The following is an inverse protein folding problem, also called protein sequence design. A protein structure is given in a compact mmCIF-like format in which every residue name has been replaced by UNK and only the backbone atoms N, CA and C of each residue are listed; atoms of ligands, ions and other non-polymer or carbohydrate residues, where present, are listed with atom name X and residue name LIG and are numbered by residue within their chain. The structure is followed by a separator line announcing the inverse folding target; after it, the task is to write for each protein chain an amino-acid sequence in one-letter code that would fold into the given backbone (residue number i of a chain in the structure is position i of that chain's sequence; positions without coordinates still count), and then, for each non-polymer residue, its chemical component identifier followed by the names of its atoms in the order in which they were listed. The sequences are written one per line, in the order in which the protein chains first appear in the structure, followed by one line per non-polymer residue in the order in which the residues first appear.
data_IF_081358511651
#
_entry.id   IF_081358511651
#
_cell.length_a   1.000
_cell.length_b   1.000
_cell.length_c   1.000
_cell.angle_alpha   90.00
_cell.angle_beta   90.00
_cell.angle_gamma   90.00
#
_symmetry.space_group_name_H-M   'P 1'
#
loop_
_entity.id
_entity.type
_entity.pdbx_description
1 polymer ?
#
# COMPACT_ATOMS: atom_id res chain seq x y z
N UNK A 1 9.54 3.16 12.21
CA UNK A 1 8.44 2.92 12.30
C UNK A 1 7.35 3.88 11.46
N UNK A 2 6.48 2.54 10.83
CA UNK A 2 5.43 3.66 9.90
C UNK A 2 4.23 4.57 10.42
N UNK A 3 4.47 5.62 9.62
CA UNK A 3 3.53 6.82 10.26
C UNK A 3 2.46 6.93 9.29
N UNK A 4 1.26 7.60 9.80
CA UNK A 4 -0.01 6.94 9.12
C UNK A 4 -0.12 8.99 8.51
N UNK A 5 -0.64 8.75 7.04
CA UNK A 5 -0.80 10.26 6.69
C UNK A 5 -2.32 10.40 6.38
N UNK A 6 -2.90 11.57 6.60
CA UNK A 6 -3.86 12.18 6.01
C UNK A 6 -3.68 13.20 4.91
N UNK A 7 -4.33 12.80 3.78
CA UNK A 7 -4.03 13.66 2.18
C UNK A 7 -5.53 14.22 2.07
N UNK A 8 -5.72 15.41 1.95
CA UNK A 8 -7.39 15.92 1.58
C UNK A 8 -7.11 17.09 -0.14
N UNK A 9 -7.91 16.75 -0.69
CA UNK A 9 -8.03 17.95 -1.83
C UNK A 9 -9.47 17.76 -2.48
N UNK A 10 -9.52 18.90 -3.79
CA UNK A 10 -10.72 19.90 -4.17
C UNK A 10 -12.12 18.67 -4.26
N UNK A 11 -12.21 17.65 -4.60
CA UNK A 11 -13.39 16.70 -4.42
C UNK A 11 -12.98 15.95 -3.01
N UNK A 12 -13.58 17.12 -1.52
CA UNK A 12 -13.09 16.61 -0.25
C UNK A 12 -13.79 14.87 -0.15
N UNK A 13 -12.18 14.46 -0.24
CA UNK A 13 -12.28 13.22 -0.11
C UNK A 13 -10.82 12.96 0.94
N UNK A 14 -10.47 12.59 1.75
CA UNK A 14 -9.65 11.96 2.92
C UNK A 14 -9.27 10.81 3.03
N UNK A 15 -7.74 10.96 2.08
CA UNK A 15 -7.51 9.73 1.93
C UNK A 15 -6.16 9.32 3.32
N UNK A 16 -6.10 8.71 3.97
CA UNK A 16 -5.58 7.61 4.89
C UNK A 16 -4.83 6.85 4.75
N UNK A 17 -3.33 7.13 4.26
CA UNK A 17 -2.15 6.29 3.63
C UNK A 17 -1.63 5.47 5.21
N UNK A 18 -0.84 4.63 5.49
CA UNK A 18 0.16 4.09 6.03
C UNK A 18 1.40 4.23 5.32
N UNK A 19 2.57 4.36 5.54
CA UNK A 19 3.32 4.69 4.88
C UNK A 19 4.86 5.07 5.96
N UNK A 20 6.27 4.81 5.79
CA UNK A 20 7.16 5.21 6.39
C UNK A 20 7.55 6.69 6.09
N UNK A 21 7.44 7.26 4.60
CA UNK A 21 7.80 8.59 4.34
C UNK A 21 6.81 9.53 4.46
N UNK A 22 6.46 10.38 4.01
CA UNK A 22 5.46 11.65 3.59
C UNK A 22 5.69 11.27 1.96
N UNK A 23 6.34 11.18 1.44
CA UNK A 23 6.86 11.22 -0.48
C UNK A 23 5.85 9.54 -0.34
N UNK A 24 6.25 9.06 -0.06
CA UNK A 24 5.63 7.43 -0.21
C UNK A 24 3.86 7.77 0.10
N UNK A 25 3.85 8.15 1.04
CA UNK A 25 2.54 7.97 1.03
C UNK A 25 1.77 9.08 -0.34
N UNK A 26 1.95 10.26 -0.36
CA UNK A 26 1.85 10.63 -1.67
C UNK A 26 1.61 10.08 -2.60
N UNK A 27 2.63 8.87 -2.93
CA UNK A 27 2.66 8.37 -4.26
C UNK A 27 1.81 7.26 -4.35
N UNK A 28 1.63 6.73 -3.16
CA UNK A 28 0.06 5.60 -3.21
C UNK A 28 -0.98 6.60 -3.22
N UNK A 29 -1.20 7.76 -2.59
CA UNK A 29 -2.48 8.77 -3.27
C UNK A 29 -2.69 8.59 -4.91
N UNK A 30 -1.36 9.05 -5.30
CA UNK A 30 -1.68 9.12 -6.50
C UNK A 30 -2.14 7.76 -7.38
N UNK A 31 -1.48 6.76 -6.85
CA UNK A 31 -1.91 5.06 -7.15
C UNK A 31 -3.50 4.84 -7.21
N UNK A 32 -3.36 5.15 -6.05
CA UNK A 32 -5.10 4.65 -5.85
C UNK A 32 -6.25 5.70 -6.15
N UNK A 33 -5.95 6.50 -6.36
CA UNK A 33 -6.81 7.76 -7.72
C UNK A 33 -6.90 7.69 -9.30
N UNK A 34 -6.03 6.87 -9.56
CA UNK A 34 -5.89 6.77 -10.69
C UNK A 34 -6.33 5.32 -11.02
N UNK A 35 -6.28 3.96 -10.49
CA UNK A 35 -7.21 3.47 -9.87
C UNK A 35 -8.53 3.35 -9.65
N UNK A 36 -9.15 4.06 -8.69
CA UNK A 36 -10.58 4.08 -8.35
C UNK A 36 -11.19 4.96 -9.26
N UNK A 37 -10.62 6.27 -9.47
CA UNK A 37 -11.35 7.63 -10.18
C UNK A 37 -10.71 7.79 -11.32
N UNK A 38 -10.14 7.39 -11.79
CA UNK A 38 -9.25 7.45 -13.08
C UNK A 38 -8.72 8.64 -13.04
N UNK A 39 -8.33 9.34 -11.85
CA UNK A 39 -7.71 10.44 -12.39
C UNK A 39 -6.80 11.02 -12.63
N UNK A 40 -6.24 11.55 -13.24
CA UNK A 40 -4.51 12.31 -13.65
C UNK A 40 -3.87 13.07 -12.83
N UNK A 41 -2.80 13.00 -12.54
CA UNK A 41 -1.91 13.71 -11.51
C UNK A 41 -2.15 14.89 -11.83
N UNK A 42 -2.04 15.71 -13.01
CA UNK A 42 -2.66 17.49 -12.96
C UNK A 42 -3.66 17.64 -12.98
N UNK A 43 -4.57 16.66 -12.44
CA UNK A 43 -5.82 16.99 -12.28
C UNK A 43 -5.92 16.97 -10.82
N UNK A 44 -5.01 16.75 -9.52
CA UNK A 44 -4.92 16.59 -8.67
C UNK A 44 -4.19 17.79 -7.73
N UNK A 45 -5.28 18.27 -6.46
CA UNK A 45 -4.83 19.12 -5.96
C UNK A 45 -4.19 19.12 -4.84
N UNK A 46 -3.06 18.52 -4.06
CA UNK A 46 -3.20 18.37 -2.47
C UNK A 46 -3.38 19.79 -1.62
N UNK A 47 -4.27 20.03 -0.97
CA UNK A 47 -4.23 20.78 0.05
C UNK A 47 -3.86 20.94 1.29
N UNK A 48 -3.57 19.64 2.16
CA UNK A 48 -2.98 18.96 3.48
C UNK A 48 -2.21 17.80 3.10
N UNK A 49 -1.42 18.02 3.97
CA UNK A 49 -0.72 16.56 4.42
C UNK A 49 -0.48 16.59 5.87
N UNK A 50 -1.03 15.85 6.60
CA UNK A 50 -0.95 15.85 8.08
C UNK A 50 -0.35 14.44 8.75
N UNK A 51 0.39 14.34 10.10
CA UNK A 51 0.63 12.91 10.37
C UNK A 51 -0.71 12.45 11.59
N UNK A 52 -1.30 11.44 11.05
CA UNK A 52 -2.72 11.12 12.29
C UNK A 52 -2.28 10.47 13.38
N UNK A 53 -2.37 10.31 14.34
CA UNK A 53 -2.20 9.14 15.43
C UNK A 53 -3.23 8.41 15.09
N UNK A 54 -2.85 7.22 15.75
CA UNK A 54 -3.87 6.26 15.72
C UNK A 54 -4.93 5.95 16.15
N UNK A 55 -5.38 6.70 17.09
CA UNK A 55 -6.58 6.67 17.62
C UNK A 55 -8.00 7.73 16.75
N UNK A 56 -6.91 8.52 15.90
CA UNK A 56 -8.00 9.37 15.08
C UNK A 56 -8.23 9.23 14.00
N UNK A 57 -7.55 7.54 13.18
CA UNK A 57 -7.93 6.95 12.03
C UNK A 57 -9.50 6.56 11.64
N UNK A 58 -9.93 7.36 10.85
CA UNK A 58 -11.00 6.98 10.24
C UNK A 58 -11.31 5.84 9.72
N UNK A 59 -10.39 5.20 8.64
CA UNK A 59 -10.68 4.05 7.61
C UNK A 59 -10.13 2.74 8.26
N UNK A 60 -11.23 2.29 7.53
CA UNK A 60 -11.12 0.59 8.84
C UNK A 60 -9.74 -0.18 7.84
N UNK A 61 -9.71 0.00 6.59
CA UNK A 61 -8.73 -0.60 6.07
C UNK A 61 -7.26 0.13 6.73
N UNK A 62 -7.34 1.32 7.30
CA UNK A 62 -5.68 1.61 8.32
C UNK A 62 -5.37 1.17 9.48
N UNK A 63 -7.33 1.26 9.95
CA UNK A 63 -7.45 0.28 11.52
C UNK A 63 -7.07 -0.88 11.87
N UNK A 64 -7.60 -1.95 10.49
CA UNK A 64 -7.24 -3.32 10.95
C UNK A 64 -5.43 -3.53 11.29
N UNK A 65 -4.57 -2.28 10.76
CA UNK A 65 -2.72 -2.97 11.05
C UNK A 65 -2.30 -2.13 12.28
N UNK A 66 -3.50 -1.80 13.09
CA UNK A 66 -2.76 -0.89 14.52
C UNK A 66 -3.01 -2.20 15.55
N UNK A 67 -3.31 -3.11 15.57
CA UNK A 67 -2.92 -3.95 16.53
C UNK A 67 -1.75 -4.87 16.08
N UNK A 68 -0.73 -4.33 17.40
CA UNK A 68 0.85 -5.30 17.95
C UNK A 68 0.59 -6.81 17.22
N UNK A 69 -0.41 -7.35 17.53
CA UNK A 69 -0.53 -9.44 17.54
C UNK A 69 -0.78 -9.77 16.44
N UNK A 70 -0.66 -8.89 15.21
CA UNK A 70 -1.32 -9.26 13.65
C UNK A 70 -0.19 -10.22 13.34
N UNK A 71 -0.88 -11.77 12.73
CA UNK A 71 0.00 -12.19 11.95
C UNK A 71 -0.54 -13.11 10.51
N UNK A 72 -0.16 -12.74 9.73
CA UNK A 72 -0.85 -13.09 8.55
C UNK A 72 -0.47 -14.28 8.14
N UNK A 73 -1.20 -15.56 8.08
CA UNK A 73 -0.94 -16.96 6.99
C UNK A 73 -0.18 -16.58 5.65
N UNK A 74 0.86 -16.77 5.24
CA UNK A 74 1.21 -17.48 3.80
C UNK A 74 0.67 -18.21 2.71
N UNK A 75 -1.18 -17.83 2.40
CA UNK A 75 -1.13 -19.03 2.09
C UNK A 75 -1.16 -19.28 0.28
N UNK A 76 -0.15 -18.43 -0.21
CA UNK A 76 0.35 -18.67 -1.28
C UNK A 76 1.31 -17.62 -1.67
N UNK A 77 2.88 -18.81 -1.66
CA UNK A 77 3.91 -18.46 -1.92
C UNK A 77 4.48 -18.36 -3.90
N UNK A 78 4.18 -17.07 -4.24
CA UNK A 78 4.20 -16.83 -5.78
C UNK A 78 6.15 -17.38 -5.94
N UNK A 79 6.15 -18.47 -6.03
CA UNK A 79 8.12 -18.57 -6.70
C UNK A 79 8.60 -17.63 -7.09
N UNK A 80 9.73 -16.51 -6.57
CA UNK A 80 10.26 -15.67 -7.56
C UNK A 80 11.61 -16.13 -7.28
N UNK A 81 12.82 -16.55 -8.52
CA UNK A 81 14.12 -16.58 -8.67
C UNK A 81 14.54 -15.32 -8.00
N UNK A 82 15.49 -15.99 -7.29
CA UNK A 82 16.52 -14.83 -6.35
C UNK A 82 17.04 -13.87 -6.99
N UNK A 83 17.81 -14.56 -8.32
CA UNK A 83 18.19 -13.77 -9.21
C UNK A 83 17.58 -13.68 -11.01
N UNK A 84 17.57 -12.62 -12.01
CA UNK A 84 17.23 -12.88 -13.30
C UNK A 84 17.83 -13.52 -13.89
N UNK A 85 19.36 -14.40 -13.37
CA UNK A 85 20.38 -15.25 -14.51
C UNK A 85 19.31 -16.82 -14.48
N UNK A 86 18.40 -16.94 -12.92
CA UNK A 86 18.05 -18.28 -12.59
C UNK A 86 16.70 -18.56 -12.64
N UNK A 87 16.23 -17.46 -13.97
CA UNK A 87 14.90 -17.60 -14.74
C UNK A 87 14.86 -18.51 -15.85
N UNK A 88 14.59 -19.66 -15.35
CA UNK A 88 14.60 -20.55 -16.49
C UNK A 88 12.92 -20.92 -17.17
N UNK A 89 12.47 -21.14 -18.40
CA UNK A 89 11.62 -21.37 -19.13
C UNK A 89 11.06 -22.48 -18.39
N UNK A 90 11.80 -23.84 -18.18
CA UNK A 90 11.30 -25.35 -18.26
C UNK A 90 12.02 -25.51 -16.77
N UNK A 91 11.44 -26.22 -15.71
CA UNK A 91 11.94 -26.52 -14.46
C UNK A 91 11.48 -28.27 -14.77
N UNK A 92 12.84 -29.58 -13.70
CA UNK A 92 12.27 -30.42 -14.32
C UNK A 92 11.04 -30.63 -12.63
N UNK A 93 11.42 -29.83 -11.43
CA UNK A 93 10.57 -30.37 -10.25
C UNK A 93 9.03 -29.08 -10.33
N UNK A 94 8.56 -29.90 -10.10
CA UNK A 94 6.97 -29.10 -9.67
C UNK A 94 7.09 -27.76 -8.23
N UNK A 95 6.47 -26.60 -8.84
CA UNK A 95 6.87 -25.48 -7.34
C UNK A 95 5.71 -26.43 -6.33
N UNK A 96 6.10 -25.53 -5.02
CA UNK A 96 4.89 -25.95 -4.30
C UNK A 96 5.10 -24.46 -3.73
N UNK A 97 3.43 -23.96 -3.46
CA UNK A 97 3.07 -22.96 -3.50
C UNK A 97 2.26 -22.52 -1.64
N UNK A 98 2.38 -23.72 -1.03
CA UNK A 98 1.92 -23.58 0.72
C UNK A 98 2.69 -23.63 1.46
N UNK A 99 3.98 -23.89 1.27
CA UNK A 99 5.38 -23.91 2.11
C UNK A 99 6.70 -22.75 2.37
#
# INVERSE_FOLDING_TARGET
MPKRFGCSWFLKSLQENRDTTLNGAVEHMYTEMASLHMVRHHCIQIIKIATVPAKLCKRESTKQFHNSKIKFPLVYKKVRPPSRKLKTNYKASRPNLFM
#
